data_IF_787026431624
#
_entry.id   IF_787026431624
#
_cell.length_a   1.000
_cell.length_b   1.000
_cell.length_c   1.000
_cell.angle_alpha   90.00
_cell.angle_beta   90.00
_cell.angle_gamma   90.00
#
_symmetry.space_group_name_H-M   'P 1'
#
loop_
_entity.id
_entity.type
_entity.pdbx_description
1 polymer ?
#
# COMPACT_ATOMS: atom_id res chain seq x y z
N UNK A 1 -18.44 -6.97 -9.11
CA UNK A 1 -16.75 -6.27 -8.35
C UNK A 1 -17.63 -4.64 -8.00
N UNK A 2 -18.49 -4.93 -7.06
CA UNK A 2 -18.81 -3.21 -6.79
C UNK A 2 -18.09 -3.09 -5.56
N UNK A 3 -17.75 -3.92 -4.66
CA UNK A 3 -17.23 -3.33 -3.33
C UNK A 3 -15.45 -2.81 -3.69
N UNK A 4 -14.97 -3.47 -4.28
CA UNK A 4 -13.72 -3.10 -4.86
C UNK A 4 -13.14 -1.88 -5.51
N UNK A 5 -14.28 -1.61 -6.57
CA UNK A 5 -14.16 -0.08 -6.86
C UNK A 5 -14.42 1.40 -5.93
N UNK A 6 -15.11 1.08 -5.13
CA UNK A 6 -15.74 1.91 -4.25
C UNK A 6 -14.83 2.33 -3.17
N UNK A 7 -14.07 1.11 -2.38
CA UNK A 7 -13.16 0.63 -1.82
C UNK A 7 -11.94 1.52 -2.59
N UNK A 8 -11.38 1.20 -3.59
CA UNK A 8 -10.38 2.02 -4.30
C UNK A 8 -10.20 3.63 -4.22
N UNK A 9 -11.77 4.14 -4.83
CA UNK A 9 -12.00 5.51 -5.37
C UNK A 9 -12.17 6.32 -3.40
N UNK A 10 -11.96 5.36 -2.32
CA UNK A 10 -12.37 5.56 -1.19
C UNK A 10 -10.67 6.05 -0.60
N UNK A 11 -10.09 4.92 -0.88
CA UNK A 11 -8.43 5.09 -0.70
C UNK A 11 -7.75 5.94 -1.32
N UNK A 12 -8.07 6.19 -2.42
CA UNK A 12 -7.40 7.77 -3.82
C UNK A 12 -7.78 8.57 -2.87
N UNK A 13 -9.16 9.11 -2.99
CA UNK A 13 -9.68 10.50 -2.03
C UNK A 13 -8.94 10.76 -0.59
N UNK A 14 -8.50 9.44 0.36
CA UNK A 14 -7.77 9.41 0.96
C UNK A 14 -6.49 9.86 1.09
N UNK A 15 -5.39 9.69 -0.32
CA UNK A 15 -4.55 10.11 0.02
C UNK A 15 -3.98 11.07 -0.93
N UNK A 16 -4.83 11.17 -1.89
CA UNK A 16 -5.07 12.77 -2.21
C UNK A 16 -5.22 14.27 -0.86
N UNK A 17 -6.07 13.74 0.36
CA UNK A 17 -6.02 14.44 1.21
C UNK A 17 -5.03 14.76 2.16
N UNK A 18 -4.32 13.36 2.29
CA UNK A 18 -3.27 13.18 3.15
C UNK A 18 -1.96 13.85 2.56
N UNK A 19 -1.52 13.79 0.69
CA UNK A 19 -0.77 14.88 0.44
C UNK A 19 -1.13 16.09 0.28
N UNK A 20 -2.14 16.72 -0.19
CA UNK A 20 -2.69 18.03 0.37
C UNK A 20 -2.72 18.55 1.38
N UNK A 21 -2.25 17.35 2.75
CA UNK A 21 -2.34 18.24 3.98
C UNK A 21 -1.00 18.37 4.53
N UNK A 22 0.22 17.61 3.77
CA UNK A 22 1.84 17.30 3.39
C UNK A 22 1.84 16.38 4.70
N UNK A 23 1.16 15.44 5.08
CA UNK A 23 0.97 14.64 5.74
C UNK A 23 1.75 13.23 5.37
N UNK A 24 1.87 12.92 4.27
CA UNK A 24 2.66 11.72 3.28
C UNK A 24 2.82 12.72 1.79
N UNK A 25 4.22 12.02 1.75
CA UNK A 25 4.69 11.87 0.43
C UNK A 25 4.02 12.18 -0.65
N UNK A 26 4.22 13.09 -1.90
CA UNK A 26 3.29 13.52 -3.11
C UNK A 26 3.02 12.37 -4.22
N UNK A 27 4.65 11.27 -3.88
CA UNK A 27 5.04 10.23 -5.06
C UNK A 27 3.98 8.58 -4.40
N UNK A 28 3.66 9.11 -3.55
CA UNK A 28 2.72 7.63 -2.76
C UNK A 28 1.32 6.99 -3.74
N UNK A 29 0.88 6.02 -4.11
CA UNK A 29 -0.13 6.09 -4.80
C UNK A 29 -0.93 4.86 -4.71
N UNK A 30 -2.06 5.06 -5.03
CA UNK A 30 -3.45 3.90 -4.44
C UNK A 30 -2.80 2.36 -4.90
N UNK A 31 -1.49 2.17 -5.93
CA UNK A 31 -1.27 1.35 -6.03
C UNK A 31 0.03 0.68 -5.60
N UNK A 32 0.62 1.11 -4.42
CA UNK A 32 1.25 0.78 -4.02
C UNK A 32 1.11 0.72 -2.43
N UNK A 33 -0.76 1.42 -2.42
CA UNK A 33 -1.40 0.98 -1.30
C UNK A 33 -2.16 -0.51 -1.56
N UNK A 34 -2.18 -1.05 -2.45
CA UNK A 34 -2.83 -2.15 -2.82
C UNK A 34 -2.06 -3.52 -2.75
N UNK A 35 -0.62 -2.88 -3.21
CA UNK A 35 0.57 -4.29 -3.11
C UNK A 35 1.41 -4.21 -1.46
N UNK A 36 1.27 -2.96 -1.04
CA UNK A 36 0.88 -3.06 0.64
C UNK A 36 0.39 -4.20 0.91
N UNK A 37 -1.36 -3.94 0.94
CA UNK A 37 -2.26 -5.01 1.19
C UNK A 37 -1.98 -6.49 0.47
N UNK A 38 -1.35 -6.83 -0.72
CA UNK A 38 -1.37 -8.03 -0.90
C UNK A 38 -0.11 -8.67 -0.18
N UNK A 39 0.98 -8.11 0.07
CA UNK A 39 1.92 -8.48 0.77
C UNK A 39 1.99 -8.57 2.49
N UNK A 40 1.54 -7.57 3.18
CA UNK A 40 1.12 -7.31 4.17
C UNK A 40 -0.11 -8.15 4.61
N UNK A 41 -1.17 -8.90 4.05
CA UNK A 41 -1.88 -10.15 4.02
C UNK A 41 -1.39 -11.23 4.06
N UNK A 42 -0.25 -11.54 3.06
CA UNK A 42 0.01 -13.06 3.05
C UNK A 42 1.61 -12.62 4.81
N UNK A 43 1.81 -11.95 4.92
CA UNK A 43 2.48 -12.04 6.35
C UNK A 43 1.96 -12.11 7.61
N UNK A 44 0.22 -11.55 7.51
CA UNK A 44 -0.56 -11.22 8.79
C UNK A 44 -0.86 -12.87 8.94
N UNK A 45 -0.84 -13.73 7.73
CA UNK A 45 -1.68 -15.33 7.80
C UNK A 45 -0.34 -15.94 8.00
N UNK A 46 1.08 -15.23 7.79
CA UNK A 46 2.30 -16.34 7.78
C UNK A 46 2.57 -16.51 9.52
N UNK A 47 2.10 -15.08 10.19
CA UNK A 47 2.68 -14.99 11.85
C UNK A 47 1.65 -15.01 12.58
N UNK A 48 0.50 -15.56 12.46
CA UNK A 48 -1.08 -15.53 12.50
C UNK A 48 -1.09 -16.57 14.18
N UNK A 49 0.18 -17.71 13.80
CA UNK A 49 0.21 -18.89 15.24
C UNK A 49 1.01 -18.37 15.99
N UNK A 50 2.16 -17.47 15.67
CA UNK A 50 3.60 -17.23 16.27
C UNK A 50 3.88 -15.81 16.60
N UNK A 51 3.57 -14.89 15.74
CA UNK A 51 3.90 -13.80 16.43
C UNK A 51 2.18 -12.88 16.15
N UNK A 52 1.01 -13.05 15.91
CA UNK A 52 -0.03 -12.15 15.47
C UNK A 52 -0.26 -10.65 15.68
N UNK A 53 0.76 -10.04 16.20
CA UNK A 53 1.07 -8.61 15.81
C UNK A 53 2.44 -8.51 15.27
N UNK A 54 3.30 -9.33 14.58
CA UNK A 54 4.39 -8.69 14.09
C UNK A 54 4.02 -8.02 12.13
N UNK A 55 2.92 -8.14 12.07
CA UNK A 55 2.03 -7.35 11.05
C UNK A 55 1.76 -5.47 11.30
N UNK A 56 1.20 -5.41 12.44
CA UNK A 56 1.81 -3.76 12.90
C UNK A 56 2.85 -3.31 13.27
N UNK A 57 4.17 -4.12 13.00
CA UNK A 57 5.82 -3.10 12.69
C UNK A 57 5.96 -2.90 11.49
N UNK A 58 5.36 -3.91 9.93
CA UNK A 58 5.58 -3.40 9.00
C UNK A 58 4.42 -2.16 8.54
N UNK A 59 3.56 -1.63 9.21
CA UNK A 59 2.20 -0.78 8.91
C UNK A 59 2.70 0.49 9.25
N UNK A 60 3.64 0.42 11.09
CA UNK A 60 4.19 1.52 11.58
C UNK A 60 5.16 2.15 10.37
N UNK A 61 6.20 1.23 10.14
CA UNK A 61 7.18 1.40 8.86
C UNK A 61 6.26 1.87 8.16
N UNK A 62 5.24 1.62 7.43
CA UNK A 62 5.34 2.42 6.00
C UNK A 62 4.69 3.63 6.07
N UNK A 63 3.82 3.71 7.49
CA UNK A 63 3.03 5.28 7.57
C UNK A 63 4.40 6.05 8.14
N UNK A 64 5.45 5.56 8.96
CA UNK A 64 6.50 6.31 9.41
C UNK A 64 6.98 6.87 8.24
N UNK A 65 7.59 5.33 7.08
CA UNK A 65 7.91 5.94 5.56
C UNK A 65 7.50 6.74 4.96
N UNK A 66 5.77 7.09 5.20
CA UNK A 66 5.23 7.91 3.98
C UNK A 66 5.37 9.58 4.36
N UNK A 67 6.04 9.83 5.31
CA UNK A 67 5.89 11.10 6.45
C UNK A 67 6.82 12.09 5.63
N UNK A 68 6.40 13.36 5.45
CA UNK A 68 7.49 14.53 4.55
C UNK A 68 8.34 14.84 5.47
N UNK A 69 9.83 14.53 4.67
CA UNK A 69 10.96 15.05 5.25
C UNK A 69 11.06 15.68 4.20
N UNK A 70 11.80 17.50 4.60
CA UNK A 70 12.25 18.41 3.53
C UNK A 70 13.30 17.90 2.99
N UNK A 71 14.15 17.28 2.79
CA UNK A 71 15.14 16.20 2.06
C UNK A 71 14.78 15.22 1.47
N UNK A 72 13.51 14.40 1.68
CA UNK A 72 13.50 13.35 0.63
C UNK A 72 13.41 13.26 -1.03
N UNK A 73 14.15 12.42 -1.48
CA UNK A 73 13.91 12.73 -2.68
C UNK A 73 13.03 11.96 -3.47
N UNK A 74 12.35 12.03 -4.78
CA UNK A 74 11.69 11.18 -5.21
C UNK A 74 11.76 9.52 -5.73
N UNK A 75 11.03 8.41 -5.35
CA UNK A 75 11.46 7.44 -5.56
C UNK A 75 11.90 7.04 -6.96
N UNK A 76 13.21 6.45 -7.23
CA UNK A 76 13.84 5.57 -8.28
C UNK A 76 13.20 5.12 -9.05
N UNK A 77 12.06 4.21 -8.15
CA UNK A 77 11.07 3.45 -9.50
C UNK A 77 9.70 4.05 -9.73
N UNK A 78 9.05 4.14 -10.94
CA UNK A 78 7.91 4.45 -10.34
C UNK A 78 6.73 3.79 -9.68
N UNK A 79 5.50 3.92 -9.99
CA UNK A 79 4.26 3.15 -9.30
C UNK A 79 4.11 2.35 -9.99
N UNK A 80 3.44 1.13 -10.32
CA UNK A 80 2.99 0.43 -11.08
C UNK A 80 1.80 0.58 -11.71
N UNK A 81 1.58 0.84 -13.02
CA UNK A 81 0.41 0.69 -13.55
C UNK A 81 -0.83 0.17 -12.63
N UNK A 82 -1.61 0.20 -13.29
CA UNK A 82 -3.63 -0.33 -12.84
C UNK A 82 -3.43 -1.92 -13.08
N UNK A 83 -2.65 -2.20 -14.44
CA UNK A 83 -2.98 -3.64 -15.62
C UNK A 83 -1.69 -3.96 -14.59
N UNK A 84 -0.19 -3.90 -14.67
CA UNK A 84 0.75 -4.60 -13.28
C UNK A 84 0.06 -4.89 -12.07
N UNK A 85 -0.43 -3.79 -11.61
CA UNK A 85 -0.64 -3.95 -9.80
C UNK A 85 -1.88 -5.52 -9.92
N UNK A 86 -3.29 -5.60 -11.03
CA UNK A 86 -3.76 -6.82 -11.61
C UNK A 86 -3.06 -8.19 -11.98
N UNK A 87 -2.21 -7.83 -12.67
CA UNK A 87 -1.06 -9.01 -12.76
C UNK A 87 -0.35 -9.39 -11.46
N UNK A 88 0.45 -8.74 -10.59
CA UNK A 88 0.93 -8.93 -9.65
C UNK A 88 0.12 -9.06 -8.32
N UNK A 89 -1.14 -8.62 -8.57
CA UNK A 89 -2.05 -9.11 -7.41
C UNK A 89 -2.32 -11.03 -7.22
N UNK A 90 -2.82 -11.13 -9.05
CA UNK A 90 -3.64 -12.06 -9.54
C UNK A 90 -2.47 -13.49 -8.89
N UNK A 91 -0.86 -12.84 -9.21
CA UNK A 91 -0.01 -14.24 -8.93
C UNK A 91 0.36 -14.07 -7.19
N UNK A 92 -0.01 -13.20 -6.42
CA UNK A 92 0.03 -12.94 -4.56
C UNK A 92 -0.96 -13.85 -4.41
N UNK A 93 -2.26 -13.86 -5.00
CA UNK A 93 -3.36 -14.45 -4.63
C UNK A 93 -3.28 -15.82 -4.57
N UNK A 94 -2.66 -16.15 -5.28
CA UNK A 94 -1.99 -18.26 -5.98
C UNK A 94 -3.19 -18.24 -7.37
N UNK A 95 -3.92 -17.06 -7.56
CA UNK A 95 -4.67 -17.65 -8.69
C UNK A 95 -3.53 -17.59 -10.41
N UNK A 96 -3.73 -18.89 -10.63
CA UNK A 96 -3.25 -18.89 -11.74
C UNK A 96 -3.35 -18.09 -13.45
#
# INVERSE_FOLDING_TARGET
>A
MAICGRAQDAATRIIERAQLAGAIRPDFTSEDLLLFFGTNALLARAVADTAPDAWRRQVAFLLEGLDTEPAQGALSVAPLTPQQVYDVMGRLAGTP
#
